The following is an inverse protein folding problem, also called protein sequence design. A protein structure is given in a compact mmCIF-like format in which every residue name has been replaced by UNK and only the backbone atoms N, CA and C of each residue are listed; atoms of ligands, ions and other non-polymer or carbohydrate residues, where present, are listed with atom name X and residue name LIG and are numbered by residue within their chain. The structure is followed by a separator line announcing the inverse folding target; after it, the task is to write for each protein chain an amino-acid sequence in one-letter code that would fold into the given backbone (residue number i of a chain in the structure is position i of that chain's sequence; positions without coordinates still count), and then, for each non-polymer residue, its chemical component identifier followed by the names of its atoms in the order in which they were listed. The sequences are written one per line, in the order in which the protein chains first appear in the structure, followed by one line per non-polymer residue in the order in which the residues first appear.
data_IF_850954566591
#
_entry.id   IF_850954566591
#
_cell.length_a   1.000
_cell.length_b   1.000
_cell.length_c   1.000
_cell.angle_alpha   90.00
_cell.angle_beta   90.00
_cell.angle_gamma   90.00
#
_symmetry.space_group_name_H-M   'P 1'
#
loop_
_entity.id
_entity.type
_entity.pdbx_description
1 polymer ?
#
# COMPACT_ATOMS: atom_id res chain seq x y z
N UNK A 1 25.06 42.17 -68.19
CA UNK A 1 23.70 41.15 -68.78
C UNK A 1 23.59 40.67 -67.11
N UNK A 2 22.34 40.72 -66.20
CA UNK A 2 22.01 40.10 -65.48
C UNK A 2 22.52 38.68 -64.90
N UNK A 3 22.17 38.69 -63.56
CA UNK A 3 20.97 39.11 -62.40
C UNK A 3 21.43 38.55 -60.46
N UNK A 4 20.78 39.84 -60.09
CA UNK A 4 20.52 39.07 -58.78
C UNK A 4 20.38 37.84 -58.76
N UNK A 5 20.67 37.12 -57.64
CA UNK A 5 19.75 35.98 -56.32
C UNK A 5 20.57 36.24 -55.60
N UNK A 6 19.30 36.46 -54.36
CA UNK A 6 19.60 35.78 -53.00
C UNK A 6 18.39 34.12 -52.99
N UNK A 7 19.20 34.04 -51.57
CA UNK A 7 18.60 33.58 -50.49
C UNK A 7 19.05 32.82 -49.28
N UNK A 8 19.04 33.43 -48.21
CA UNK A 8 19.09 33.19 -46.56
C UNK A 8 18.29 32.17 -46.79
N UNK A 9 18.92 30.99 -46.30
CA UNK A 9 18.06 29.77 -45.40
C UNK A 9 18.50 29.87 -43.96
N UNK A 10 17.07 30.61 -43.47
CA UNK A 10 17.72 30.25 -41.60
C UNK A 10 16.71 29.11 -41.49
N UNK A 11 17.62 28.33 -40.77
CA UNK A 11 17.16 27.00 -39.64
C UNK A 11 16.04 27.54 -38.91
N UNK A 12 14.76 27.24 -38.93
CA UNK A 12 14.02 27.07 -37.57
C UNK A 12 13.81 25.40 -37.06
N UNK A 13 14.70 25.34 -36.02
CA UNK A 13 14.32 24.41 -35.40
C UNK A 13 13.90 25.17 -33.94
N UNK A 14 12.46 25.09 -34.20
CA UNK A 14 11.31 24.90 -32.65
C UNK A 14 11.49 24.12 -32.39
N UNK A 15 12.40 23.45 -31.15
CA UNK A 15 12.10 22.37 -30.39
C UNK A 15 10.93 23.16 -28.92
N UNK A 16 9.75 22.82 -29.03
CA UNK A 16 9.32 23.26 -27.50
C UNK A 16 9.70 22.05 -26.76
N UNK A 17 10.28 23.10 -25.65
CA UNK A 17 10.79 22.72 -24.44
C UNK A 17 9.82 22.36 -23.70
N UNK A 18 9.06 20.94 -23.63
CA UNK A 18 8.22 20.72 -22.33
C UNK A 18 8.73 21.34 -21.32
N UNK A 19 8.14 22.09 -20.03
CA UNK A 19 8.40 21.86 -18.62
C UNK A 19 7.99 21.07 -17.82
N UNK A 20 9.40 20.17 -17.80
CA UNK A 20 8.81 19.05 -17.02
C UNK A 20 8.82 19.67 -15.60
N UNK A 21 7.99 19.70 -15.13
CA UNK A 21 7.34 20.36 -13.85
C UNK A 21 8.36 18.33 -13.09
N UNK A 22 9.48 18.10 -12.52
CA UNK A 22 9.99 17.65 -11.66
C UNK A 22 9.59 18.10 -10.80
N UNK A 23 8.44 17.58 -10.75
CA UNK A 23 7.82 17.29 -8.63
C UNK A 23 9.02 16.15 -7.76
N UNK A 24 9.47 17.25 -6.56
CA UNK A 24 10.62 16.11 -6.24
C UNK A 24 9.33 14.94 -5.57
N UNK A 25 9.49 13.54 -5.79
CA UNK A 25 9.65 12.55 -5.03
C UNK A 25 10.03 12.98 -4.25
N UNK A 26 9.15 13.20 -2.86
CA UNK A 26 9.75 12.94 -1.44
C UNK A 26 9.94 11.86 -1.05
N UNK A 27 11.14 11.08 -1.04
CA UNK A 27 11.16 9.66 -0.34
C UNK A 27 11.14 9.88 1.15
N UNK A 28 10.10 9.30 1.13
CA UNK A 28 9.69 9.08 2.71
C UNK A 28 11.39 8.78 3.18
N UNK A 29 11.71 9.02 4.60
CA UNK A 29 12.57 8.61 5.45
C UNK A 29 12.76 7.49 5.59
N UNK A 30 13.62 6.79 5.41
CA UNK A 30 14.05 5.37 5.99
C UNK A 30 14.09 5.27 7.04
N UNK A 31 12.39 5.44 7.59
CA UNK A 31 12.68 4.24 9.20
C UNK A 31 13.01 3.05 8.74
N UNK A 32 12.99 2.77 10.22
CA UNK A 32 13.43 1.17 10.46
C UNK A 32 12.57 0.24 11.41
N UNK A 33 12.11 -1.24 10.81
CA UNK A 33 10.85 -1.40 11.79
C UNK A 33 11.60 -1.36 13.94
N UNK A 34 10.48 -0.95 14.56
CA UNK A 34 11.30 -0.82 16.04
C UNK A 34 10.11 -1.29 16.76
N UNK A 35 9.90 -0.39 17.76
CA UNK A 35 8.82 -0.94 18.86
C UNK A 35 7.49 -0.21 18.49
N UNK A 36 7.22 0.14 18.25
CA UNK A 36 6.16 1.46 17.83
C UNK A 36 5.06 0.55 17.79
N UNK A 37 4.85 -0.26 16.21
CA UNK A 37 3.66 -1.25 16.03
C UNK A 37 3.39 -2.11 17.42
N UNK A 38 4.67 -2.90 17.89
CA UNK A 38 4.58 -3.40 19.06
C UNK A 38 3.65 -2.52 20.62
N UNK A 39 4.01 -1.73 20.74
CA UNK A 39 3.26 -0.82 21.41
C UNK A 39 2.05 -0.38 21.29
N UNK A 40 1.76 0.12 19.98
CA UNK A 40 0.16 0.61 19.41
C UNK A 40 -0.71 -1.18 19.81
N UNK A 41 -0.19 -2.37 19.12
CA UNK A 41 -0.89 -3.26 19.68
C UNK A 41 -0.98 -3.68 21.29
N UNK A 42 -0.32 -2.97 22.02
CA UNK A 42 -0.76 -3.20 23.34
C UNK A 42 -1.69 -2.14 24.11
N UNK A 43 -1.51 -1.19 23.33
CA UNK A 43 -2.88 0.40 23.47
C UNK A 43 -3.97 -0.37 22.95
N UNK A 44 -4.19 -1.54 22.05
CA UNK A 44 -5.53 -1.29 20.96
C UNK A 44 -5.40 -2.84 21.52
N UNK A 45 -5.02 -3.96 21.73
CA UNK A 45 -5.46 -4.94 22.33
C UNK A 45 -6.82 -5.25 22.53
N UNK A 46 -7.70 -6.37 21.63
CA UNK A 46 -9.12 -6.60 21.45
C UNK A 46 -10.27 -5.34 21.17
N UNK A 47 -9.64 -4.57 20.37
CA UNK A 47 -10.24 -3.48 19.90
C UNK A 47 -11.69 -3.94 18.96
N UNK A 48 -10.97 -4.86 17.96
CA UNK A 48 -11.49 -5.31 16.53
C UNK A 48 -11.06 -5.06 15.86
N UNK A 49 -9.95 -4.25 15.58
CA UNK A 49 -9.54 -3.43 14.41
C UNK A 49 -8.53 -4.12 13.92
N UNK A 50 -8.20 -4.24 12.64
CA UNK A 50 -7.28 -4.17 11.42
C UNK A 50 -6.84 -2.53 10.90
N UNK A 51 -6.00 -2.12 11.36
CA UNK A 51 -4.90 -1.42 10.64
C UNK A 51 -3.79 -1.41 9.94
N UNK A 52 -4.07 -0.05 8.84
CA UNK A 52 -2.27 -0.01 7.78
C UNK A 52 -1.98 1.66 8.07
N UNK A 53 -0.61 1.49 7.65
CA UNK A 53 0.17 2.45 7.41
C UNK A 53 0.78 3.13 6.33
N UNK A 54 1.08 3.90 6.69
CA UNK A 54 2.53 4.53 4.74
C UNK A 54 3.48 4.60 5.44
N UNK A 55 4.10 4.00 6.80
CA UNK A 55 4.89 4.00 7.43
C UNK A 55 5.88 2.42 7.58
N UNK A 56 6.83 2.37 7.76
CA UNK A 56 7.30 0.83 8.44
C UNK A 56 7.31 1.63 10.04
N UNK A 57 6.72 0.47 11.29
CA UNK A 57 6.97 0.11 12.22
C UNK A 57 5.33 1.07 12.76
N UNK A 58 4.52 0.61 12.21
CA UNK A 58 2.73 1.22 12.15
C UNK A 58 2.63 3.21 12.35
N UNK A 59 3.31 3.76 11.59
CA UNK A 59 3.60 5.13 11.46
C UNK A 59 2.66 5.23 10.60
N UNK A 60 2.12 6.75 10.49
CA UNK A 60 1.36 7.22 9.30
C UNK A 60 0.18 6.31 9.03
N UNK A 61 -1.13 6.51 10.22
CA UNK A 61 -2.20 5.71 9.62
C UNK A 61 -2.82 6.40 8.49
N UNK A 62 -3.31 5.00 7.71
CA UNK A 62 -3.96 5.10 6.34
C UNK A 62 -4.94 4.63 6.52
N UNK A 63 -5.89 3.95 7.41
CA UNK A 63 -7.32 3.39 8.17
C UNK A 63 -7.32 2.15 9.34
N UNK A 64 -8.48 1.97 9.65
CA UNK A 64 -8.75 0.98 10.52
C UNK A 64 -9.98 0.15 10.71
N UNK A 65 -10.55 -0.47 10.57
CA UNK A 65 -11.66 -1.55 10.14
C UNK A 65 -12.32 -2.44 10.86
N UNK A 66 -13.10 -2.96 11.47
CA UNK A 66 -14.18 -4.17 12.27
C UNK A 66 -14.22 -4.96 11.15
N UNK A 67 -14.72 -4.45 9.77
CA UNK A 67 -15.30 -5.35 8.82
C UNK A 67 -14.49 -5.63 7.62
N UNK A 68 -14.97 -5.88 6.70
CA UNK A 68 -14.26 -6.19 5.46
C UNK A 68 -14.29 -4.67 4.59
N UNK A 69 -13.09 -4.72 4.07
CA UNK A 69 -13.14 -3.80 2.84
C UNK A 69 -12.67 -3.89 1.37
N UNK A 70 -13.76 -3.97 0.75
CA UNK A 70 -13.11 -4.63 -0.97
C UNK A 70 -12.69 -3.69 -1.53
N UNK A 71 -12.18 -2.42 -1.12
CA UNK A 71 -11.77 -0.93 -1.93
C UNK A 71 -11.06 0.12 -1.32
N UNK A 72 -9.69 -0.21 -0.98
CA UNK A 72 -9.06 0.94 -0.38
C UNK A 72 -9.13 2.26 -0.95
N UNK A 73 -9.66 2.60 -2.31
CA UNK A 73 -9.54 3.48 -3.43
C UNK A 73 -10.87 4.22 -3.04
N UNK A 74 -11.74 3.46 -2.91
CA UNK A 74 -13.33 4.40 -2.77
C UNK A 74 -13.84 5.45 -1.79
N UNK A 75 -14.61 6.00 -1.69
CA UNK A 75 -14.53 7.48 -1.02
C UNK A 75 -15.60 7.14 -0.10
N UNK A 76 -15.83 6.20 0.17
CA UNK A 76 -16.40 5.38 1.00
C UNK A 76 -16.01 4.59 1.99
N UNK A 77 -16.07 3.76 2.97
CA UNK A 77 -15.67 2.66 4.47
C UNK A 77 -14.54 3.15 5.00
N UNK A 78 -13.87 2.49 6.32
CA UNK A 78 -12.69 2.59 6.89
C UNK A 78 -11.80 2.85 6.74
N UNK A 79 -11.00 2.78 5.00
CA UNK A 79 -9.67 2.85 4.10
C UNK A 79 -10.49 3.64 3.30
N UNK A 80 -9.86 5.02 3.41
CA UNK A 80 -10.57 5.97 2.28
C UNK A 80 -9.38 6.71 1.66
N UNK A 81 -9.54 6.87 0.46
CA UNK A 81 -8.53 7.76 -0.87
C UNK A 81 -7.63 8.03 -0.10
N UNK A 82 -6.23 8.62 0.45
CA UNK A 82 -5.39 7.81 -0.46
C UNK A 82 -4.78 6.37 -0.23
N UNK A 83 -5.42 5.78 0.63
CA UNK A 83 -4.72 4.50 1.37
C UNK A 83 -4.40 3.01 0.21
N UNK A 84 -5.15 3.12 -0.87
CA UNK A 84 -4.91 2.22 -1.99
C UNK A 84 -3.04 2.04 -2.08
N UNK A 85 -2.54 0.83 -2.23
CA UNK A 85 -1.31 1.07 -3.07
C UNK A 85 -0.50 1.30 -1.90
N UNK A 86 -0.86 1.54 -0.51
CA UNK A 86 0.07 2.63 0.23
C UNK A 86 0.84 1.63 1.49
N UNK A 87 -0.28 0.65 1.98
CA UNK A 87 0.22 0.11 3.35
C UNK A 87 1.97 -0.39 2.91
N UNK A 88 2.65 0.40 4.36
CA UNK A 88 4.21 -0.27 4.64
C UNK A 88 4.31 -1.27 5.83
N UNK A 89 3.25 -1.18 6.60
CA UNK A 89 2.98 -1.59 7.71
C UNK A 89 1.88 -1.91 8.00
N UNK A 90 1.27 -3.04 9.17
CA UNK A 90 -0.31 -3.65 9.57
C UNK A 90 -0.22 -3.91 10.82
N UNK A 91 -1.07 -3.65 11.36
CA UNK A 91 -1.79 -4.26 12.46
C UNK A 91 -3.04 -4.84 12.91
N UNK A 92 -2.95 -6.17 13.94
CA UNK A 92 -4.45 -7.00 13.94
C UNK A 92 -4.65 -7.35 15.02
N UNK A 93 -5.24 -6.41 15.89
CA UNK A 93 -6.44 -6.20 16.64
C UNK A 93 -7.55 -6.44 17.19
N UNK A 94 -7.92 -7.60 16.05
CA UNK A 94 -9.31 -7.92 15.81
C UNK A 94 -9.65 -8.35 17.30
N UNK A 95 -11.18 -9.05 17.17
CA UNK A 95 -11.67 -9.97 18.55
C UNK A 95 -12.02 -11.37 18.38
N UNK A 96 -11.60 -12.31 18.56
CA UNK A 96 -12.59 -13.34 18.31
C UNK A 96 -14.18 -13.30 18.72
N UNK A 97 -14.56 -13.00 17.75
CA UNK A 97 -16.18 -13.50 17.90
C UNK A 97 -16.03 -14.95 16.70
N UNK A 98 -16.29 -15.76 17.08
CA UNK A 98 -17.04 -16.63 16.05
C UNK A 98 -15.77 -17.56 15.18
N UNK A 99 -14.65 -17.12 15.75
CA UNK A 99 -13.50 -18.00 14.37
C UNK A 99 -13.09 -17.00 13.61
N UNK A 100 -13.06 -15.55 13.17
CA UNK A 100 -13.04 -14.76 12.28
C UNK A 100 -11.83 -13.72 13.15
N UNK A 101 -10.55 -14.13 13.20
CA UNK A 101 -9.66 -13.41 13.42
C UNK A 101 -8.25 -12.79 13.04
N UNK A 102 -8.02 -13.72 11.71
CA UNK A 102 -7.42 -13.22 10.52
C UNK A 102 -7.36 -12.63 9.87
N UNK A 103 -6.47 -12.22 9.24
CA UNK A 103 -7.17 -10.39 7.93
C UNK A 103 -6.22 -11.12 6.80
N UNK A 104 -7.13 -11.51 5.67
CA UNK A 104 -6.22 -11.60 4.25
C UNK A 104 -6.29 -10.25 3.25
N UNK A 105 -5.50 -10.17 3.15
CA UNK A 105 -5.34 -9.11 1.75
C UNK A 105 -4.78 -9.30 1.00
N UNK A 106 -5.35 -8.27 0.06
CA UNK A 106 -5.39 -9.32 -1.42
C UNK A 106 -4.69 -7.74 -2.44
N UNK A 107 -3.60 -7.79 -3.56
CA UNK A 107 -3.86 -6.50 -4.40
C UNK A 107 -4.41 -5.83 -4.95
N UNK A 108 -5.39 -6.48 -5.71
CA UNK A 108 -6.37 -5.95 -5.99
C UNK A 108 -7.88 -5.46 -5.58
N UNK A 109 -8.63 -4.45 -5.90
CA UNK A 109 -9.99 -4.75 -5.35
C UNK A 109 -11.19 -5.79 -5.46
N UNK A 110 -12.21 -5.75 -4.08
CA UNK A 110 -12.92 -7.01 -4.42
C UNK A 110 -12.55 -8.09 -4.05
N UNK A 111 -11.17 -7.93 -3.24
CA UNK A 111 -10.79 -9.29 -2.28
C UNK A 111 -9.76 -10.41 -3.56
N UNK A 112 -9.62 -9.92 -4.88
CA UNK A 112 -9.08 -10.31 -5.84
C UNK A 112 -7.41 -10.75 -6.49
N UNK A 113 -6.30 -11.36 -7.02
CA UNK A 113 -5.44 -11.23 -6.95
C UNK A 113 -4.81 -12.18 -5.93
N UNK A 114 -3.08 -11.37 -6.19
CA UNK A 114 -2.50 -12.35 -5.03
C UNK A 114 -2.41 -11.84 -3.94
N UNK A 115 -2.43 -12.52 -2.41
CA UNK A 115 -2.63 -12.77 -1.14
C UNK A 115 -1.96 -13.13 -0.18
N UNK A 116 -1.95 -12.64 1.06
CA UNK A 116 -1.27 -12.85 2.04
C UNK A 116 -2.00 -12.81 3.57
N UNK A 117 -1.71 -13.21 4.44
CA UNK A 117 -2.55 -13.33 5.87
C UNK A 117 -1.82 -12.95 6.64
N UNK A 118 -2.27 -11.97 7.39
CA UNK A 118 -2.14 -11.50 8.89
C UNK A 118 -2.98 -12.36 10.26
N UNK A 119 -2.02 -13.47 10.77
CA UNK A 119 -2.84 -14.07 11.63
C UNK A 119 -2.98 -13.54 12.85
N UNK A 120 -4.05 -13.92 14.13
CA UNK A 120 -3.80 -13.06 14.91
C UNK A 120 -2.87 -13.22 15.72
N UNK A 121 -1.85 -14.31 15.79
CA UNK A 121 -1.24 -14.40 16.13
C UNK A 121 0.22 -14.04 16.41
N UNK A 122 0.08 -13.54 14.85
CA UNK A 122 1.43 -12.79 14.48
C UNK A 122 1.34 -11.28 15.15
N UNK A 123 0.22 -10.72 15.59
CA UNK A 123 0.02 -9.55 16.21
C UNK A 123 -0.03 -8.03 15.12
N UNK A 124 1.15 -8.11 14.39
CA UNK A 124 1.16 -7.03 13.28
C UNK A 124 2.57 -7.69 12.52
N UNK A 125 2.42 -6.95 11.47
CA UNK A 125 3.90 -6.84 10.07
C UNK A 125 4.29 -5.39 10.86
N UNK A 126 5.75 -5.01 10.88
CA UNK A 126 6.35 -3.52 10.79
C UNK A 126 7.01 -3.12 9.46
N UNK A 127 7.51 -4.59 8.76
CA UNK A 127 7.70 -3.94 7.50
C UNK A 127 7.12 -5.15 6.14
N UNK A 128 6.09 -4.24 5.54
CA UNK A 128 6.09 -5.37 4.59
C UNK A 128 6.88 -5.43 3.36
N UNK A 129 7.94 -4.75 3.10
CA UNK A 129 8.89 -4.91 2.19
C UNK A 129 10.13 -6.45 2.56
N UNK A 130 9.65 -6.68 3.66
CA UNK A 130 10.44 -8.00 3.50
C UNK A 130 9.18 -9.31 3.29
N UNK A 131 7.97 -8.92 2.91
CA UNK A 131 6.96 -9.96 2.62
C UNK A 131 6.47 -10.09 1.35
N UNK A 132 5.81 -11.04 0.92
CA UNK A 132 5.32 -10.95 -0.32
C UNK A 132 3.80 -11.72 -0.20
N UNK A 133 2.67 -11.32 -1.34
CA UNK A 133 1.58 -11.84 -1.56
C UNK A 133 1.82 -12.95 -2.67
N UNK A 134 0.44 -14.02 -2.67
CA UNK A 134 1.40 -15.07 -3.47
C UNK A 134 -0.40 -15.57 -3.89
N UNK A 135 -0.30 -16.09 -5.08
CA UNK A 135 -1.18 -16.61 -5.94
C UNK A 135 -0.80 -17.61 -6.93
N UNK A 136 -1.08 -18.93 -6.43
CA UNK A 136 0.00 -20.35 -6.99
C UNK A 136 1.10 -20.09 -7.58
N UNK A 137 1.85 -19.75 -8.40
CA UNK A 137 2.89 -19.22 -8.69
C UNK A 137 3.64 -17.99 -8.81
N UNK A 138 2.61 -17.26 -8.82
CA UNK A 138 2.26 -15.74 -8.92
C UNK A 138 3.04 -15.22 -7.61
N UNK A 139 3.60 -14.43 -7.60
CA UNK A 139 3.90 -13.33 -6.04
C UNK A 139 4.28 -11.92 -6.74
N UNK A 140 4.41 -11.04 -5.56
CA UNK A 140 4.86 -10.10 -5.51
C UNK A 140 5.14 -9.44 -4.25
N UNK A 141 5.97 -8.42 -3.61
CA UNK A 141 6.30 -7.88 -2.59
C UNK A 141 4.87 -6.87 -1.96
N UNK A 142 4.92 -7.37 -0.69
CA UNK A 142 3.53 -7.27 -0.15
C UNK A 142 3.51 -5.46 0.39
N UNK A 143 5.32 -4.44 0.00
CA UNK A 143 4.88 -3.09 0.30
C UNK A 143 4.07 -2.37 -0.63
N UNK A 144 2.99 -1.55 -0.70
CA UNK A 144 2.39 -0.91 -1.46
C UNK A 144 2.04 -1.03 -2.81
N UNK A 145 0.93 -2.82 -2.46
CA UNK A 145 0.28 -2.86 -3.49
C UNK A 145 -1.14 -3.60 -2.75
N UNK A 146 -1.42 -3.13 -1.25
CA UNK A 146 -2.67 -3.78 -0.82
C UNK A 146 -3.94 -2.56 -1.34
N UNK A 147 -4.91 -3.52 -1.86
CA UNK A 147 -6.11 -2.67 -2.27
C UNK A 147 -7.45 -2.75 -1.28
N UNK A 148 -7.03 -4.62 -0.80
CA UNK A 148 -8.37 -4.87 -0.02
C UNK A 148 -8.37 -5.60 0.80
N UNK A 149 -9.14 -5.87 1.96
CA UNK A 149 -9.49 -6.84 2.84
C UNK A 149 -10.09 -7.81 3.62
N UNK A 150 -9.79 -8.53 3.80
CA UNK A 150 -11.18 -9.26 4.46
C UNK A 150 -11.24 -10.17 5.74
N UNK A 151 -11.90 -10.12 6.90
CA UNK A 151 -11.46 -11.32 7.81
C UNK A 151 -12.15 -12.74 7.62
N UNK A 152 -10.72 -13.18 7.82
CA UNK A 152 -10.99 -14.94 8.02
C UNK A 152 -11.10 -15.98 8.75
N UNK A 153 -11.15 -17.12 9.57
CA UNK A 153 -10.88 -18.02 10.09
C UNK A 153 -9.54 -18.92 9.59
N UNK A 154 -9.05 -18.77 8.45
CA UNK A 154 -8.25 -19.34 8.17
C UNK A 154 -7.20 -18.43 7.58
N UNK A 155 -6.04 -18.69 8.01
CA UNK A 155 -4.15 -18.06 7.46
C UNK A 155 -3.33 -18.89 6.23
N UNK A 156 -3.49 -18.34 5.25
CA UNK A 156 -2.94 -19.05 3.90
C UNK A 156 -2.15 -17.64 3.37
N UNK A 157 -1.07 -18.31 3.36
CA UNK A 157 0.27 -17.48 2.83
C UNK A 157 0.84 -16.10 4.19
N UNK A 158 1.03 -16.52 5.43
CA UNK A 158 1.37 -15.86 6.37
C UNK A 158 2.37 -14.66 5.92
N UNK A 159 1.97 -13.77 6.37
CA UNK A 159 3.04 -12.76 6.05
C UNK A 159 3.76 -12.05 6.99
N UNK A 160 4.98 -13.42 7.25
CA UNK A 160 5.90 -13.89 7.99
C UNK A 160 7.35 -13.07 7.91
#
# INVERSE_FOLDING_TARGET
MRKFRTALAASILTVTAGTLLTGPAQAAPDRVAGPNCASLYRSYQEDGYVRAYDAVDCYERLGEAQGDDGNWNDASGPFRKPANDKATSLLNTGTYAGGVNNVMFYADASHEGVRGCLARGELYVDDLRDNVLKLGSTSTNANNVISSHLWTSGCTNPLT
#
